data_IF_769396653238
#
_entry.id   IF_769396653238
#
_cell.length_a   1.000
_cell.length_b   1.000
_cell.length_c   1.000
_cell.angle_alpha   90.00
_cell.angle_beta   90.00
_cell.angle_gamma   90.00
#
_symmetry.space_group_name_H-M   'P 1'
#
loop_
_entity.id
_entity.type
_entity.pdbx_description
1 polymer ?
#
# COMPACT_ATOMS: atom_id res chain seq x y z
N UNK A 1 10.62 2.10 -11.15
CA UNK A 1 9.80 3.07 -10.84
C UNK A 1 9.33 3.35 -9.74
N UNK A 2 9.53 4.53 -8.93
CA UNK A 2 8.85 4.33 -7.17
C UNK A 2 8.43 3.61 -6.82
N UNK A 3 6.82 3.77 -7.56
CA UNK A 3 5.96 3.52 -7.13
C UNK A 3 5.77 1.26 -7.03
N UNK A 4 6.54 0.62 -7.41
CA UNK A 4 6.80 -0.56 -7.31
C UNK A 4 7.95 -0.66 -6.10
N UNK A 5 8.50 -0.36 -5.35
CA UNK A 5 9.74 -0.22 -4.16
C UNK A 5 8.60 -1.11 -3.15
N UNK A 6 8.93 -2.02 -2.50
CA UNK A 6 8.21 -2.65 -1.63
C UNK A 6 8.18 -1.53 -0.39
N UNK A 7 8.96 -0.83 -0.39
CA UNK A 7 9.01 0.59 0.57
C UNK A 7 7.68 1.20 0.63
N UNK A 8 7.23 1.19 -0.44
CA UNK A 8 6.03 2.08 -0.44
C UNK A 8 4.85 1.11 -0.40
N UNK A 9 4.84 -0.21 -0.68
CA UNK A 9 3.51 -0.61 -0.46
C UNK A 9 3.58 -0.49 1.07
N UNK A 10 4.71 -0.88 1.67
CA UNK A 10 4.81 -0.88 3.08
C UNK A 10 4.18 0.52 4.10
N UNK A 11 4.24 1.45 3.47
CA UNK A 11 4.02 2.50 3.39
C UNK A 11 2.64 2.93 3.71
N UNK A 12 1.82 2.59 2.40
CA UNK A 12 0.25 2.70 2.22
C UNK A 12 0.03 1.66 3.32
N UNK A 13 0.37 0.47 3.16
CA UNK A 13 -0.28 -0.49 4.49
C UNK A 13 -0.28 0.40 6.22
N UNK A 14 1.00 0.59 6.20
CA UNK A 14 0.83 1.05 7.80
C UNK A 14 0.02 2.25 7.73
N UNK A 15 -0.31 2.83 6.88
CA UNK A 15 -0.95 4.23 6.72
C UNK A 15 -2.84 4.03 6.96
N UNK A 16 -3.07 2.93 6.33
CA UNK A 16 -4.43 2.63 5.78
C UNK A 16 -4.68 1.68 7.38
N UNK A 17 -3.55 0.97 7.38
CA UNK A 17 -4.34 -0.32 8.43
C UNK A 17 -3.94 0.43 10.46
N UNK A 18 -2.66 1.01 9.99
CA UNK A 18 -2.58 1.51 11.88
C UNK A 18 -2.72 3.08 11.53
N UNK A 19 -2.66 4.07 10.84
CA UNK A 19 -3.07 4.94 11.04
C UNK A 19 -4.59 5.30 10.40
N UNK A 20 -4.90 4.42 10.08
CA UNK A 20 -6.45 4.57 10.01
C UNK A 20 -7.32 5.43 8.89
N UNK A 21 -6.57 5.56 7.88
CA UNK A 21 -6.43 6.69 6.23
C UNK A 21 -7.26 5.78 5.17
N UNK A 22 -7.88 6.82 4.73
CA UNK A 22 -8.74 6.52 3.97
C UNK A 22 -7.72 6.40 2.35
N UNK A 23 -7.67 5.69 1.49
CA UNK A 23 -7.11 5.72 0.41
C UNK A 23 -6.88 7.49 -0.46
N UNK A 24 -7.69 8.33 0.14
CA UNK A 24 -7.71 9.57 -0.23
C UNK A 24 -6.77 10.55 0.08
N UNK A 25 -6.90 10.23 1.84
CA UNK A 25 -6.20 10.66 2.48
C UNK A 25 -4.40 10.35 2.27
N UNK A 26 -4.43 8.97 2.07
CA UNK A 26 -2.51 8.40 2.18
C UNK A 26 -2.17 8.81 0.34
N UNK A 27 -3.03 9.28 -0.48
CA UNK A 27 -2.51 9.48 -1.61
C UNK A 27 -2.55 11.02 -1.41
N UNK A 28 -2.84 11.54 -0.75
CA UNK A 28 -2.62 13.35 -0.61
C UNK A 28 -1.05 13.66 0.23
N UNK A 29 -1.06 12.34 0.79
CA UNK A 29 -0.10 12.43 1.98
C UNK A 29 1.34 12.37 1.53
N UNK A 30 1.34 10.89 0.07
CA UNK A 30 2.37 10.45 -0.30
C UNK A 30 2.64 10.67 -1.75
N UNK A 31 1.81 11.78 -2.09
CA UNK A 31 1.99 12.17 -3.76
C UNK A 31 1.34 11.60 -4.62
N UNK A 32 0.80 10.82 -4.82
CA UNK A 32 -0.16 10.09 -5.50
C UNK A 32 -1.61 9.90 -5.90
N UNK A 33 -1.68 9.35 -6.80
CA UNK A 33 -3.10 9.36 -7.06
C UNK A 33 -3.88 8.76 -6.11
N UNK A 34 -5.27 8.84 -5.80
CA UNK A 34 -6.11 7.61 -5.78
C UNK A 34 -5.81 6.15 -6.29
N UNK A 35 -6.29 5.98 -7.35
CA UNK A 35 -5.84 4.78 -8.41
C UNK A 35 -4.92 4.53 -7.75
N UNK A 36 -3.31 5.13 -8.12
CA UNK A 36 -2.51 4.69 -7.56
C UNK A 36 -2.15 3.79 -6.11
N UNK A 37 -2.56 4.39 -4.91
CA UNK A 37 -2.84 3.82 -3.62
C UNK A 37 -3.34 2.48 -3.68
N UNK A 38 -4.52 2.62 -4.44
CA UNK A 38 -5.31 1.36 -4.42
C UNK A 38 -4.54 -0.04 -5.22
N UNK A 39 -3.83 0.67 -6.05
CA UNK A 39 -2.94 -0.10 -6.43
C UNK A 39 -1.96 -0.87 -5.84
N UNK A 40 -1.12 -0.32 -4.83
CA UNK A 40 -0.23 -0.30 -4.10
C UNK A 40 -1.02 -0.99 -2.91
N UNK A 41 -1.94 -0.95 -2.47
CA UNK A 41 -2.53 -1.78 -1.45
C UNK A 41 -2.87 -3.01 -1.48
N UNK A 42 -3.27 -3.27 -3.06
CA UNK A 42 -3.74 -4.40 -3.79
C UNK A 42 -2.50 -5.29 -3.66
N UNK A 43 -1.32 -4.85 -4.43
CA UNK A 43 0.03 -5.75 -4.24
C UNK A 43 0.33 -5.88 -3.23
N UNK A 44 -0.01 -5.11 -1.63
CA UNK A 44 0.55 -5.14 -0.53
C UNK A 44 -0.22 -6.24 0.16
N UNK A 45 -1.14 -6.46 -0.12
CA UNK A 45 -1.85 -7.54 0.08
C UNK A 45 -1.97 -8.74 -0.37
N UNK A 46 -1.43 -8.80 -1.11
CA UNK A 46 -1.09 -9.99 -2.54
C UNK A 46 0.03 -10.79 -1.76
N UNK A 47 1.04 -9.65 -1.75
CA UNK A 47 2.41 -9.87 -0.92
C UNK A 47 2.59 -10.54 0.31
N UNK A 48 1.71 -10.68 1.51
CA UNK A 48 1.02 -10.72 2.54
C UNK A 48 0.87 -12.30 2.42
N UNK A 49 -0.64 -12.12 1.81
CA UNK A 49 -1.15 -13.46 1.36
C UNK A 49 -0.22 -14.47 1.04
N UNK A 50 0.82 -14.26 -0.14
CA UNK A 50 1.57 -15.37 -0.37
C UNK A 50 2.25 -15.62 0.84
N UNK A 51 3.15 -14.77 1.64
CA UNK A 51 3.87 -14.67 2.45
C UNK A 51 3.52 -16.21 3.95
N UNK A 52 2.00 -15.55 3.97
CA UNK A 52 1.09 -16.14 4.97
C UNK A 52 1.24 -17.73 4.28
N UNK A 53 0.71 -18.13 3.14
CA UNK A 53 0.36 -19.21 2.67
C UNK A 53 1.81 -20.19 2.46
N UNK A 54 2.85 -19.52 2.31
CA UNK A 54 3.93 -20.21 1.45
C UNK A 54 4.57 -20.86 3.32
N UNK A 55 4.97 -21.79 3.23
CA UNK A 55 5.53 -23.08 4.21
C UNK A 55 7.04 -22.43 4.50
#
# INVERSE_FOLDING_TARGET
MIAELPGLERTVVVLRFFEDLDQSTIAARIGYSQMQVSRLERRALARMRTQLLEP
#
